data_IF_293421778390
#
_entry.id   IF_293421778390
#
_cell.length_a   1.000
_cell.length_b   1.000
_cell.length_c   1.000
_cell.angle_alpha   90.00
_cell.angle_beta   90.00
_cell.angle_gamma   90.00
#
_symmetry.space_group_name_H-M   'P 1'
#
loop_
_entity.id
_entity.type
_entity.pdbx_description
1 polymer ?
#
# COMPACT_ATOMS: atom_id res chain seq x y z
N UNK A 1 -6.18 9.05 27.27
CA UNK A 1 -4.98 9.02 27.62
C UNK A 1 -4.56 8.13 25.42
N UNK A 2 -4.48 8.63 24.73
CA UNK A 2 -4.81 8.53 23.46
C UNK A 2 -4.03 9.16 22.60
N UNK A 3 -2.92 9.43 22.66
CA UNK A 3 -2.09 10.26 21.62
C UNK A 3 -0.89 9.77 21.16
N UNK A 4 -0.35 8.32 21.58
CA UNK A 4 1.22 7.75 21.46
C UNK A 4 1.31 7.04 20.04
N UNK A 5 0.73 6.48 18.99
CA UNK A 5 0.62 5.76 18.63
C UNK A 5 0.45 5.16 16.95
N UNK A 6 0.03 7.03 16.47
CA UNK A 6 0.48 6.77 14.92
C UNK A 6 1.79 7.51 14.66
N UNK A 7 2.59 7.51 14.97
CA UNK A 7 4.46 7.96 14.69
C UNK A 7 5.05 7.04 14.11
N UNK A 8 4.76 5.88 13.75
CA UNK A 8 5.97 4.87 13.21
C UNK A 8 5.37 4.92 11.71
N UNK A 9 4.72 4.90 11.16
CA UNK A 9 4.39 5.14 9.54
C UNK A 9 4.49 6.23 9.29
N UNK A 10 4.15 7.58 9.61
CA UNK A 10 4.33 8.75 9.02
C UNK A 10 5.92 9.09 9.63
N UNK A 11 6.75 8.68 10.49
CA UNK A 11 7.73 9.22 10.74
C UNK A 11 9.18 8.14 9.64
N UNK A 12 8.38 7.09 8.94
CA UNK A 12 9.01 6.48 7.97
C UNK A 12 8.99 7.34 6.86
N UNK A 13 8.42 7.48 6.00
CA UNK A 13 7.52 8.65 4.98
C UNK A 13 8.56 9.53 5.61
N UNK A 14 8.59 10.32 6.53
CA UNK A 14 8.86 11.66 6.55
C UNK A 14 10.39 11.83 6.86
N UNK A 15 10.81 10.30 7.04
CA UNK A 15 12.32 10.44 7.17
C UNK A 15 12.68 10.01 5.26
N UNK A 16 11.88 9.68 4.89
CA UNK A 16 12.04 9.40 3.30
C UNK A 16 11.85 11.13 2.42
N UNK A 17 10.72 11.33 2.81
CA UNK A 17 10.93 12.66 2.26
C UNK A 17 11.47 14.04 2.92
N UNK A 18 12.51 13.71 4.48
CA UNK A 18 13.57 14.53 4.82
C UNK A 18 14.98 14.24 4.33
N UNK A 19 15.11 13.23 3.65
CA UNK A 19 16.08 12.96 2.82
C UNK A 19 15.92 13.34 1.31
N UNK A 20 14.64 13.12 0.71
CA UNK A 20 14.33 14.57 -0.10
C UNK A 20 14.33 16.15 -0.03
N UNK A 21 14.11 16.44 1.28
CA UNK A 21 14.54 17.45 1.51
C UNK A 21 15.53 18.42 1.61
N UNK A 22 16.38 17.22 2.17
CA UNK A 22 17.87 17.30 2.24
C UNK A 22 18.70 17.48 0.46
N UNK A 23 17.95 16.90 -0.36
CA UNK A 23 18.44 16.53 -1.64
C UNK A 23 17.83 17.34 -2.52
N UNK A 24 17.64 18.71 -2.51
CA UNK A 24 17.13 20.08 -3.20
C UNK A 24 15.70 20.08 -3.33
N UNK A 25 15.68 21.50 -2.65
CA UNK A 25 14.37 22.22 -2.94
C UNK A 25 14.33 22.98 -4.78
N UNK A 26 15.00 22.53 -5.22
CA UNK A 26 15.36 23.19 -6.85
C UNK A 26 15.06 21.83 -8.07
N UNK A 27 14.86 20.89 -7.06
CA UNK A 27 14.39 20.23 -8.36
C UNK A 27 12.98 19.88 -8.83
N UNK A 28 12.83 19.51 -10.14
CA UNK A 28 11.13 19.58 -11.02
C UNK A 28 10.75 18.48 -10.56
N UNK A 29 11.78 17.22 -10.71
CA UNK A 29 11.54 15.82 -10.86
C UNK A 29 12.76 14.97 -9.55
N UNK A 30 12.07 13.70 -9.09
CA UNK A 30 13.00 13.13 -8.35
C UNK A 30 13.29 11.93 -9.54
N UNK A 31 14.60 11.63 -9.64
CA UNK A 31 14.96 10.22 -10.24
C UNK A 31 14.44 9.29 -9.87
N UNK A 32 13.96 8.15 -10.70
CA UNK A 32 13.61 6.59 -10.11
C UNK A 32 14.07 5.58 -10.92
N UNK A 33 14.50 4.55 -10.32
CA UNK A 33 15.28 3.45 -10.36
C UNK A 33 14.18 2.62 -10.34
N UNK A 34 13.08 2.17 -11.24
CA UNK A 34 11.99 1.77 -10.94
C UNK A 34 12.42 -0.16 -10.81
N UNK A 35 11.69 -1.12 -10.42
CA UNK A 35 11.40 -2.78 -10.52
C UNK A 35 11.58 -2.82 -11.46
N UNK A 36 10.43 -1.78 -12.47
CA UNK A 36 9.49 -2.11 -13.90
C UNK A 36 10.10 -1.45 -14.71
N UNK A 37 11.55 -1.07 -15.04
CA UNK A 37 11.83 0.07 -16.44
C UNK A 37 11.15 0.28 -17.21
N UNK A 38 10.64 -1.25 -17.77
CA UNK A 38 9.76 -0.66 -18.72
C UNK A 38 8.60 -0.03 -19.25
N UNK A 39 8.01 -0.14 -18.12
CA UNK A 39 6.61 0.47 -18.24
C UNK A 39 6.58 1.51 -16.64
N UNK A 40 7.47 1.56 -16.06
CA UNK A 40 7.35 2.79 -15.25
C UNK A 40 8.44 3.90 -15.07
N UNK A 41 7.74 5.21 -14.90
CA UNK A 41 8.80 5.92 -14.80
C UNK A 41 9.68 6.44 -14.29
N UNK A 42 10.78 6.48 -15.37
CA UNK A 42 12.18 6.79 -14.36
C UNK A 42 12.66 8.22 -14.03
N UNK A 43 11.22 9.27 -13.75
CA UNK A 43 11.32 10.35 -13.07
C UNK A 43 9.64 11.09 -12.75
N UNK A 44 9.79 11.13 -11.40
CA UNK A 44 8.91 11.50 -10.79
C UNK A 44 8.29 13.01 -10.63
N UNK A 45 7.55 14.06 -10.68
CA UNK A 45 7.43 15.29 -10.52
C UNK A 45 7.23 15.35 -8.84
N UNK A 46 8.21 16.20 -8.66
CA UNK A 46 7.68 16.77 -7.05
C UNK A 46 6.55 16.74 -6.93
N UNK A 47 5.73 18.21 -7.52
CA UNK A 47 4.70 18.03 -7.55
C UNK A 47 3.48 17.07 -7.71
N UNK A 48 3.73 15.77 -8.13
CA UNK A 48 3.16 14.74 -8.03
C UNK A 48 2.86 14.16 -6.60
N UNK A 49 4.31 13.91 -5.87
CA UNK A 49 4.64 13.33 -4.66
C UNK A 49 3.50 14.21 -3.82
N UNK A 50 3.57 15.50 -3.98
CA UNK A 50 2.44 16.04 -3.04
C UNK A 50 1.38 15.96 -3.05
N UNK A 51 0.83 15.59 -4.30
CA UNK A 51 -0.76 15.42 -4.20
C UNK A 51 -1.17 14.24 -3.70
N UNK A 52 -0.18 13.03 -4.16
CA UNK A 52 0.45 11.47 -3.77
C UNK A 52 -0.11 11.47 -2.31
N UNK A 53 0.45 12.24 -1.33
CA UNK A 53 0.30 12.59 0.58
C UNK A 53 -0.89 12.81 0.42
N UNK A 54 -1.45 14.11 -0.54
CA UNK A 54 -2.93 14.57 0.45
C UNK A 54 -3.80 13.52 -0.16
N UNK A 55 -3.78 12.71 -1.37
CA UNK A 55 -4.63 11.73 -1.70
C UNK A 55 -4.23 10.59 -0.70
N UNK A 56 -3.30 10.33 0.07
CA UNK A 56 -3.28 9.74 1.18
C UNK A 56 -3.70 9.95 2.53
N UNK A 57 -4.01 11.07 2.47
CA UNK A 57 -4.30 11.77 4.09
C UNK A 57 -6.23 11.21 3.74
N UNK A 58 -6.36 11.80 3.10
CA UNK A 58 -8.20 11.42 2.21
C UNK A 58 -8.84 10.57 2.43
N UNK A 59 -7.59 9.50 1.30
CA UNK A 59 -7.90 7.68 1.83
C UNK A 59 -7.92 7.35 3.54
N UNK A 60 -7.09 7.33 3.93
CA UNK A 60 -6.88 7.33 5.33
C UNK A 60 -8.20 7.62 5.71
N UNK A 61 -9.00 8.97 5.90
CA UNK A 61 -9.19 9.41 6.56
C UNK A 61 -11.52 8.12 5.96
N UNK A 62 -10.92 8.11 4.55
CA UNK A 62 -12.40 7.71 4.40
C UNK A 62 -12.48 6.09 4.43
N UNK A 63 -11.44 5.37 5.05
CA UNK A 63 -10.97 4.32 4.99
C UNK A 63 -12.49 3.38 5.75
N UNK A 64 -12.58 4.27 7.20
CA UNK A 64 -13.61 3.51 7.62
C UNK A 64 -15.23 3.41 6.83
N UNK A 65 -15.36 4.23 6.01
CA UNK A 65 -16.51 4.30 5.09
C UNK A 65 -17.03 2.90 4.42
N UNK A 66 -15.52 2.18 3.69
CA UNK A 66 -15.57 1.11 3.25
C UNK A 66 -16.23 -0.22 3.74
N UNK A 67 -17.13 -0.74 3.59
CA UNK A 67 -18.02 -2.30 4.16
C UNK A 67 -17.90 -3.16 3.15
N UNK A 68 -17.65 -3.04 2.02
CA UNK A 68 -17.26 -4.02 0.79
C UNK A 68 -16.20 -4.90 1.55
N UNK A 69 -16.73 -6.00 1.09
CA UNK A 69 -15.68 -7.45 1.07
C UNK A 69 -14.41 -6.96 0.84
N UNK A 70 -13.71 -6.92 1.54
CA UNK A 70 -11.75 -7.11 1.18
C UNK A 70 -10.74 -7.81 1.57
N UNK A 71 -10.16 -7.85 0.28
CA UNK A 71 -8.96 -8.52 0.79
C UNK A 71 -7.20 -7.61 0.82
N UNK A 72 -6.69 -7.88 1.63
CA UNK A 72 -5.78 -6.57 1.57
C UNK A 72 -4.04 -7.59 2.07
N UNK A 73 -3.42 -7.33 0.91
CA UNK A 73 -2.15 -8.48 0.52
C UNK A 73 -1.16 -7.61 0.48
N UNK A 74 -0.05 -7.66 1.61
CA UNK A 74 1.51 -7.17 1.61
C UNK A 74 2.51 -8.32 1.36
N UNK A 75 3.57 -7.90 0.81
CA UNK A 75 4.96 -8.39 0.87
C UNK A 75 5.08 -8.15 2.36
N UNK A 76 6.05 -9.46 2.75
CA UNK A 76 6.97 -9.24 4.44
C UNK A 76 8.15 -8.22 4.42
N UNK A 77 8.73 -8.21 3.03
CA UNK A 77 10.56 -7.53 3.23
C UNK A 77 9.76 -6.56 2.34
N UNK A 78 8.79 -5.67 1.75
CA UNK A 78 8.72 -4.42 0.98
C UNK A 78 9.43 -3.47 1.00
N UNK A 79 10.66 -2.83 0.38
CA UNK A 79 11.53 -2.22 0.35
C UNK A 79 10.92 -0.73 0.18
N UNK A 80 10.00 -0.63 -0.49
CA UNK A 80 9.37 0.72 -0.81
C UNK A 80 8.51 1.18 -0.19
N UNK A 81 7.65 0.78 0.79
CA UNK A 81 6.74 0.64 1.43
C UNK A 81 6.44 -0.07 3.26
N UNK A 82 6.00 0.48 4.18
CA UNK A 82 5.62 -0.18 5.40
C UNK A 82 4.97 -1.23 5.35
N UNK A 83 4.84 -2.42 5.75
CA UNK A 83 3.78 -3.25 6.61
C UNK A 83 2.92 -2.96 7.37
N UNK A 84 3.14 -1.73 8.04
CA UNK A 84 2.62 -0.69 9.41
C UNK A 84 1.14 -0.21 8.03
N UNK A 85 1.46 0.35 7.14
CA UNK A 85 0.60 0.42 6.12
C UNK A 85 -0.60 0.14 6.18
N UNK A 86 -0.55 -1.45 5.24
CA UNK A 86 -1.24 -1.83 5.32
C UNK A 86 -2.26 -2.69 6.36
N UNK A 87 -1.25 -2.65 7.36
CA UNK A 87 -2.09 -3.19 8.74
C UNK A 87 -3.25 -2.61 9.18
N UNK A 88 -3.10 -0.65 9.01
CA UNK A 88 -3.64 0.44 9.20
C UNK A 88 -5.01 0.58 8.21
N UNK A 89 -4.74 0.08 7.01
CA UNK A 89 -5.69 -0.03 6.15
C UNK A 89 -6.92 -1.10 6.55
N UNK A 90 -6.36 -2.64 6.81
CA UNK A 90 -6.97 -3.45 7.25
C UNK A 90 -7.74 -3.13 8.71
N UNK A 91 -7.30 -2.75 9.61
CA UNK A 91 -8.13 -2.33 10.82
C UNK A 91 -8.87 -1.21 10.79
N UNK A 92 -8.77 -0.18 9.94
CA UNK A 92 -9.41 0.73 9.47
C UNK A 92 -10.83 0.64 8.50
N UNK A 93 -10.89 -0.52 8.01
CA UNK A 93 -11.84 -0.53 7.32
C UNK A 93 -13.01 -1.18 7.72
N UNK A 94 -14.06 -0.91 7.70
CA UNK A 94 -14.98 -0.77 8.53
C UNK A 94 -15.93 -1.99 7.93
N UNK A 95 -15.29 -3.14 6.72
CA UNK A 95 -16.16 -4.31 6.14
C UNK A 95 -15.75 -5.29 6.83
N UNK A 96 -17.21 -6.23 7.39
CA UNK A 96 -17.09 -7.33 8.07
C UNK A 96 -16.52 -8.46 7.78
N UNK A 97 -16.42 -8.45 6.22
CA UNK A 97 -15.83 -9.96 5.43
C UNK A 97 -14.48 -8.83 4.95
N UNK A 98 -13.28 -9.13 5.93
CA UNK A 98 -12.32 -8.81 5.70
C UNK A 98 -11.10 -9.88 6.07
N UNK A 99 -10.08 -9.78 5.13
CA UNK A 99 -8.97 -10.54 5.27
C UNK A 99 -7.72 -9.52 5.37
N UNK A 100 -6.57 -10.30 5.75
CA UNK A 100 -5.33 -9.83 5.44
C UNK A 100 -4.56 -10.80 5.82
N UNK A 101 -3.14 -10.45 4.27
CA UNK A 101 -2.45 -11.79 4.19
C UNK A 101 -1.22 -11.05 3.72
N UNK A 102 -0.42 -11.66 4.70
CA UNK A 102 1.23 -11.28 4.47
C UNK A 102 2.03 -12.17 3.78
N UNK A 103 2.79 -12.18 2.29
CA UNK A 103 3.38 -12.98 1.80
C UNK A 103 4.97 -12.94 2.46
N UNK A 104 5.53 -13.68 2.19
CA UNK A 104 6.78 -14.10 2.40
C UNK A 104 7.62 -13.62 0.62
N UNK A 105 7.39 -12.33 0.29
CA UNK A 105 7.82 -11.37 -0.80
C UNK A 105 8.73 -10.38 0.03
N UNK A 106 9.65 -10.45 -1.08
CA UNK A 106 11.23 -9.35 -0.47
C UNK A 106 10.92 -8.10 -1.71
N UNK A 107 9.75 -7.94 -2.21
CA UNK A 107 9.36 -6.76 -3.25
C UNK A 107 8.61 -6.55 -3.19
N UNK A 108 8.20 -4.65 -3.59
CA UNK A 108 7.02 -4.05 -3.67
C UNK A 108 6.11 -4.43 -4.89
N UNK A 109 5.98 -5.02 -6.22
CA UNK A 109 5.67 -5.12 -7.29
C UNK A 109 5.12 -7.05 -7.35
N UNK A 110 4.09 -7.01 -5.82
CA UNK A 110 3.88 -8.47 -6.06
C UNK A 110 2.99 -9.27 -6.77
N UNK A 111 2.28 -8.36 -7.82
CA UNK A 111 1.64 -9.05 -8.96
C UNK A 111 2.39 -9.35 -9.68
N UNK A 112 3.47 -9.21 -10.03
CA UNK A 112 4.83 -9.93 -10.99
C UNK A 112 5.69 -10.72 -10.39
N UNK A 113 6.68 -11.22 -11.31
CA UNK A 113 8.07 -11.85 -10.94
C UNK A 113 7.70 -13.26 -9.64
N UNK A 114 8.66 -13.63 -9.41
CA UNK A 114 9.08 -14.70 -8.30
C UNK A 114 7.70 -14.84 -7.23
N UNK A 115 6.80 -15.95 -7.24
CA UNK A 115 5.94 -15.82 -6.35
C UNK A 115 4.65 -14.74 -6.60
N UNK A 116 4.70 -14.75 -6.97
CA UNK A 116 3.00 -13.67 -7.88
C UNK A 116 2.24 -14.49 -8.03
N UNK A 117 2.47 -15.82 -8.76
CA UNK A 117 1.58 -17.15 -7.91
C UNK A 117 0.33 -17.18 -7.23
N UNK A 118 1.31 -16.97 -5.87
CA UNK A 118 0.79 -16.74 -4.15
C UNK A 118 -0.41 -15.27 -4.28
N UNK A 119 0.32 -14.40 -4.47
CA UNK A 119 -0.58 -13.37 -4.74
C UNK A 119 -2.43 -13.87 -5.56
N UNK A 120 -2.12 -14.20 -7.22
CA UNK A 120 -3.28 -14.65 -7.76
C UNK A 120 -4.04 -15.68 -7.02
N UNK A 121 -3.35 -16.81 -6.48
CA UNK A 121 -3.98 -18.16 -5.93
C UNK A 121 -4.80 -16.81 -4.85
N UNK A 122 -4.45 -16.19 -3.89
CA UNK A 122 -5.13 -15.78 -2.75
C UNK A 122 -6.50 -14.76 -3.50
N UNK A 123 -5.99 -14.10 -3.95
CA UNK A 123 -7.38 -13.26 -4.90
C UNK A 123 -8.58 -14.02 -5.27
N UNK A 124 -7.97 -15.37 -6.59
CA UNK A 124 -8.94 -16.12 -7.06
C UNK A 124 -9.55 -16.89 -6.01
N UNK A 125 -8.65 -17.26 -4.43
CA UNK A 125 -9.20 -18.02 -3.68
C UNK A 125 -10.51 -17.37 -2.93
N UNK A 126 -10.57 -15.27 -2.54
CA UNK A 126 -11.18 -14.72 -1.95
C UNK A 126 -12.27 -14.35 -3.05
N UNK A 127 -12.23 -14.46 -4.08
CA UNK A 127 -13.27 -13.98 -4.83
C UNK A 127 -14.18 -15.24 -5.16
N UNK A 128 -13.38 -16.31 -4.95
CA UNK A 128 -14.48 -17.51 -5.01
C UNK A 128 -15.36 -17.97 -3.52
N UNK A 129 -14.70 -17.33 -2.61
CA UNK A 129 -15.48 -17.08 -1.38
C UNK A 129 -16.73 -16.83 -1.49
N UNK A 130 -16.60 -15.38 -1.99
CA UNK A 130 -18.02 -14.27 -1.83
C UNK A 130 -18.58 -14.83 -2.89
N UNK A 131 -18.39 -15.60 -4.22
CA UNK A 131 -19.38 -16.34 -4.58
C UNK A 131 -19.82 -16.91 -4.43
N UNK A 132 -19.22 -18.28 -3.62
CA UNK A 132 -20.23 -19.15 -2.67
C UNK A 132 -21.14 -19.19 -2.02
N UNK A 133 -20.61 -17.70 -0.85
CA UNK A 133 -21.78 -16.99 -0.30
C UNK A 133 -23.35 -16.64 -0.64
N UNK A 134 -23.46 -15.74 -2.19
CA UNK A 134 -23.68 -15.45 -2.72
C UNK A 134 -25.05 -16.65 -3.75
N UNK A 135 -24.18 -17.88 -3.76
CA UNK A 135 -25.46 -18.93 -4.86
C UNK A 135 -26.14 -19.52 -3.21
N UNK A 136 -25.94 -19.72 -1.58
CA UNK A 136 -26.84 -20.13 -0.74
C UNK A 136 -27.71 -19.43 -0.21
N UNK A 137 -27.82 -18.03 -0.68
CA UNK A 137 -29.69 -16.98 -0.39
C UNK A 137 -30.18 -17.19 -1.57
#
# INVERSE_FOLDING_TARGET
DFSSRLVPAVDAWNRLMERFHREGAMKEFVENRPENPHINYSRNPVSGIRELERLMESVESALPSVKAPALVVQAHDDPVVSSRGSKKVYELLSSENKSYIVLNINRHVIVTGEGAHLVHKAVGDFIGSLMKVKGKE
#
